data_IF_412291145567
#
_entry.id   IF_412291145567
#
_cell.length_a   1.000
_cell.length_b   1.000
_cell.length_c   1.000
_cell.angle_alpha   90.00
_cell.angle_beta   90.00
_cell.angle_gamma   90.00
#
_symmetry.space_group_name_H-M   'P 1'
#
loop_
_entity.id
_entity.type
_entity.pdbx_description
1 polymer ?
#
# COMPACT_ATOMS: atom_id res chain seq x y z
N UNK A 1 -25.70 1.61 12.16
CA UNK A 1 -25.00 1.35 12.67
C UNK A 1 -25.52 0.39 14.30
N UNK A 2 -25.28 0.13 14.45
CA UNK A 2 -26.05 -0.90 15.78
C UNK A 2 -25.15 -0.34 17.00
N UNK A 3 -25.65 -0.48 17.94
CA UNK A 3 -24.84 0.02 19.08
C UNK A 3 -23.92 -1.07 19.84
N UNK A 4 -23.67 -2.28 18.81
CA UNK A 4 -22.59 -3.59 19.63
C UNK A 4 -21.64 -3.11 18.08
N UNK A 5 -22.23 -2.82 16.79
CA UNK A 5 -20.87 -2.21 15.92
C UNK A 5 -20.25 -0.76 16.45
N UNK A 6 -21.02 -0.20 17.22
CA UNK A 6 -20.47 1.51 17.47
C UNK A 6 -19.36 0.44 18.79
N UNK A 7 -19.67 0.13 19.62
CA UNK A 7 -18.88 -0.55 20.87
C UNK A 7 -17.74 -1.33 20.11
N UNK A 8 -17.42 -2.29 19.12
CA UNK A 8 -16.83 -3.03 18.35
C UNK A 8 -15.41 -2.07 17.77
N UNK A 9 -16.23 -1.15 17.29
CA UNK A 9 -15.17 -0.13 16.47
C UNK A 9 -14.41 1.05 17.28
N UNK A 10 -15.48 1.56 18.93
CA UNK A 10 -14.68 2.48 19.67
C UNK A 10 -13.73 0.82 20.23
N UNK A 11 -13.95 -0.11 20.90
CA UNK A 11 -12.72 -0.77 20.81
C UNK A 11 -11.22 -1.34 20.50
N UNK A 12 -11.74 -1.24 19.09
CA UNK A 12 -10.49 -1.47 18.13
C UNK A 12 -9.69 0.20 18.15
N UNK A 13 -10.42 1.07 17.77
CA UNK A 13 -9.99 2.21 17.71
C UNK A 13 -9.54 2.58 19.06
N UNK A 14 -9.48 2.67 20.19
CA UNK A 14 -8.87 2.69 21.63
C UNK A 14 -8.08 2.16 22.28
N UNK A 15 -7.93 0.61 21.73
CA UNK A 15 -7.21 -0.45 21.47
C UNK A 15 -5.66 0.02 20.94
N UNK A 16 -5.95 0.17 19.51
CA UNK A 16 -5.08 0.72 18.19
C UNK A 16 -4.44 1.97 18.67
N UNK A 17 -5.44 2.84 19.45
CA UNK A 17 -4.01 4.28 19.87
C UNK A 17 -3.07 3.95 21.13
N UNK A 18 -3.72 3.74 21.90
CA UNK A 18 -3.03 2.84 23.18
C UNK A 18 -1.86 2.22 23.04
N UNK A 19 -1.87 1.59 22.12
CA UNK A 19 -0.65 0.50 21.68
C UNK A 19 -0.10 0.94 20.31
N UNK A 20 -0.03 1.87 19.63
CA UNK A 20 0.48 2.34 18.59
C UNK A 20 1.87 2.82 18.20
N UNK A 21 2.68 2.27 17.49
CA UNK A 21 3.94 2.52 17.04
C UNK A 21 3.67 3.75 15.98
N UNK A 22 4.59 4.88 16.26
CA UNK A 22 4.59 5.69 14.75
C UNK A 22 6.13 5.77 14.00
N UNK A 23 6.31 5.35 13.22
CA UNK A 23 7.18 5.04 12.14
C UNK A 23 7.88 6.11 11.67
N UNK A 24 8.89 6.78 11.18
CA UNK A 24 9.48 7.84 10.55
C UNK A 24 10.43 7.03 9.82
N UNK A 25 9.77 6.79 8.70
CA UNK A 25 9.94 6.86 7.01
C UNK A 25 11.31 7.07 6.58
N UNK A 26 12.00 6.92 6.05
CA UNK A 26 13.22 7.94 5.37
C UNK A 26 13.10 7.23 3.90
N UNK A 27 13.55 7.97 2.96
CA UNK A 27 13.77 7.32 1.36
C UNK A 27 14.89 6.12 1.58
N UNK A 28 14.48 4.90 1.12
CA UNK A 28 14.84 3.79 1.06
C UNK A 28 15.12 2.31 2.03
N UNK A 29 14.18 3.33 2.92
CA UNK A 29 13.51 2.27 4.59
C UNK A 29 12.41 1.43 3.68
N UNK A 30 13.06 0.02 4.27
CA UNK A 30 11.76 -1.00 4.08
C UNK A 30 10.82 -1.19 5.22
N UNK A 31 9.56 -1.28 5.43
CA UNK A 31 8.70 -1.94 6.13
C UNK A 31 8.46 -3.73 6.19
N UNK A 32 8.91 -4.68 6.57
CA UNK A 32 8.27 -5.75 6.49
C UNK A 32 7.59 -6.12 7.43
N UNK A 33 6.15 -6.54 8.07
CA UNK A 33 5.15 -7.13 8.83
C UNK A 33 4.65 -7.79 8.55
N UNK A 34 4.13 -8.49 9.79
CA UNK A 34 2.95 -9.62 9.25
C UNK A 34 1.00 -9.21 8.99
N UNK A 35 0.65 -9.06 8.13
CA UNK A 35 -0.99 -8.72 8.02
C UNK A 35 -1.56 -9.51 8.73
N UNK A 36 -1.18 -10.22 9.27
CA UNK A 36 -1.69 -11.03 10.86
C UNK A 36 -2.29 -10.74 11.30
N UNK A 37 -0.97 -9.63 12.19
CA UNK A 37 -0.78 -9.89 13.66
C UNK A 37 -0.71 -8.39 13.59
N UNK A 38 -1.17 -7.40 12.84
CA UNK A 38 -0.97 -6.15 13.35
C UNK A 38 -1.51 -5.12 12.23
N UNK A 39 -2.39 -4.13 12.46
CA UNK A 39 -3.14 -3.07 11.66
C UNK A 39 -2.26 -1.68 11.62
N UNK A 40 -2.00 -1.09 10.45
CA UNK A 40 -1.34 0.18 9.73
C UNK A 40 -2.09 0.85 9.29
N UNK A 41 -2.11 2.12 9.95
CA UNK A 41 -2.14 3.47 9.48
C UNK A 41 -1.23 4.28 9.02
N UNK A 42 -1.52 5.37 8.24
CA UNK A 42 -0.78 6.67 7.88
C UNK A 42 -1.71 7.98 8.56
N UNK A 43 -1.00 8.77 8.93
CA UNK A 43 -1.29 10.12 9.35
C UNK A 43 -1.77 11.10 7.86
N UNK A 44 -2.93 11.91 7.99
CA UNK A 44 -3.37 12.85 7.03
C UNK A 44 -1.90 13.67 6.69
N UNK A 45 -1.62 13.79 5.35
CA UNK A 45 -0.19 14.58 4.79
C UNK A 45 -1.37 15.32 3.45
N UNK A 46 -0.48 16.73 3.13
CA UNK A 46 -0.57 16.76 1.75
C UNK A 46 0.86 17.16 1.67
N UNK A 47 0.53 16.71 -0.52
CA UNK A 47 1.66 16.69 -1.10
C UNK A 47 1.80 17.98 -1.41
N UNK A 48 3.00 18.76 -1.51
CA UNK A 48 3.89 19.82 -1.80
C UNK A 48 3.64 20.91 -2.70
N UNK A 49 2.82 20.18 -4.10
CA UNK A 49 2.00 20.72 -4.82
C UNK A 49 0.37 21.50 -4.52
N UNK A 50 0.36 20.99 -3.54
CA UNK A 50 -1.12 21.53 -2.79
C UNK A 50 -0.87 22.46 -2.03
N UNK A 51 0.02 22.74 -1.56
CA UNK A 51 0.19 23.92 -0.38
C UNK A 51 0.08 25.02 -0.62
N UNK A 52 -0.32 26.38 -1.11
CA UNK A 52 -0.53 27.68 -1.74
C UNK A 52 0.41 28.00 -0.85
N UNK A 53 0.79 27.76 0.30
CA UNK A 53 1.70 28.62 1.16
C UNK A 53 3.40 28.54 1.39
N UNK A 54 3.27 27.38 0.48
CA UNK A 54 5.21 26.73 0.52
C UNK A 54 5.73 26.89 -0.55
N UNK A 55 6.10 28.47 -0.83
CA UNK A 55 7.20 28.96 -1.40
C UNK A 55 8.13 27.94 -1.99
N UNK A 56 7.86 27.46 -2.89
CA UNK A 56 8.75 26.59 -3.88
C UNK A 56 10.67 27.25 -3.25
N UNK A 57 11.14 27.06 -2.13
CA UNK A 57 12.52 27.15 -2.21
C UNK A 57 13.74 26.39 -2.45
N UNK A 58 13.49 26.66 -3.65
CA UNK A 58 14.80 26.12 -4.49
C UNK A 58 15.90 26.88 -3.91
N UNK A 59 17.01 26.40 -2.95
CA UNK A 59 17.48 26.51 -2.12
C UNK A 59 18.66 25.89 -3.43
N UNK A 60 19.10 26.91 -4.18
CA UNK A 60 20.48 26.73 -4.84
C UNK A 60 21.45 26.59 -3.79
N UNK A 61 21.96 25.70 -3.54
CA UNK A 61 23.55 25.63 -2.35
C UNK A 61 24.58 25.37 -3.40
N UNK A 62 24.97 26.58 -3.07
CA UNK A 62 26.36 26.50 -3.90
C UNK A 62 27.14 25.58 -3.80
N UNK A 63 27.83 25.04 -4.75
CA UNK A 63 28.73 23.53 -4.93
C UNK A 63 29.72 23.10 -3.85
N UNK A 64 29.49 22.53 -2.95
CA UNK A 64 30.69 21.52 -2.30
C UNK A 64 29.54 20.30 -1.49
N UNK A 65 29.94 18.82 -2.18
CA UNK A 65 30.01 17.80 -1.84
C UNK A 65 28.36 17.74 -0.38
N UNK A 66 27.96 17.13 -1.26
CA UNK A 66 26.56 15.96 -0.74
C UNK A 66 25.67 15.81 -1.02
N UNK A 67 26.05 14.59 -2.42
CA UNK A 67 24.28 14.14 -2.93
C UNK A 67 23.46 13.64 -2.17
N UNK A 68 22.31 14.59 -1.85
CA UNK A 68 21.26 14.33 -1.59
C UNK A 68 20.07 15.48 -2.50
N UNK A 69 20.49 15.06 -3.84
CA UNK A 69 18.86 15.96 -4.24
C UNK A 69 17.61 15.01 -4.33
N UNK A 70 16.78 15.50 -3.74
CA UNK A 70 15.67 14.97 -3.00
C UNK A 70 14.91 14.88 -4.52
N UNK A 71 14.89 13.84 -5.37
CA UNK A 71 14.28 13.89 -7.12
C UNK A 71 13.15 14.16 -6.66
N UNK A 72 12.51 13.97 -5.41
CA UNK A 72 10.96 13.46 -5.06
C UNK A 72 10.20 15.29 -5.13
N UNK A 73 9.22 14.94 -6.48
CA UNK A 73 8.28 16.62 -6.48
C UNK A 73 7.93 16.79 -4.79
N UNK A 74 8.23 16.78 -4.15
CA UNK A 74 7.68 16.83 -2.43
C UNK A 74 6.39 16.07 -2.55
N UNK A 75 6.05 15.19 -3.46
CA UNK A 75 5.25 13.90 -2.92
C UNK A 75 5.47 12.61 -2.70
N UNK A 76 4.88 12.30 -1.63
CA UNK A 76 5.08 10.95 -0.89
C UNK A 76 4.90 9.67 -1.79
N UNK A 77 5.59 9.28 -2.67
CA UNK A 77 5.82 7.55 -3.35
C UNK A 77 5.86 6.56 -2.15
N UNK A 78 5.70 5.30 -2.27
CA UNK A 78 5.59 3.99 -2.03
C UNK A 78 5.15 3.49 -2.36
N UNK A 79 6.04 1.72 -2.61
CA UNK A 79 5.66 0.69 -3.11
C UNK A 79 5.25 -0.76 -1.93
N UNK A 80 4.21 -0.90 -2.13
CA UNK A 80 4.03 -1.90 -1.27
C UNK A 80 3.46 -3.37 -2.43
N UNK A 81 4.24 -4.23 -1.41
CA UNK A 81 4.54 -5.92 -1.98
C UNK A 81 3.68 -6.54 -1.71
N UNK A 82 2.71 -7.55 -1.74
CA UNK A 82 1.58 -8.68 -1.00
C UNK A 82 2.69 -9.90 -1.41
N UNK A 83 3.01 -10.19 -0.04
CA UNK A 83 3.72 -11.54 0.05
C UNK A 83 2.67 -12.69 0.42
N UNK A 84 2.58 -14.00 -0.22
CA UNK A 84 1.79 -15.47 0.33
C UNK A 84 2.57 -16.41 0.51
N UNK A 85 2.24 -17.11 1.31
CA UNK A 85 3.06 -18.40 1.59
C UNK A 85 2.82 -19.42 -0.03
N UNK A 86 3.76 -20.12 -0.29
CA UNK A 86 3.31 -21.02 -1.21
C UNK A 86 2.71 -22.28 -0.79
N UNK A 87 2.91 -22.40 0.84
CA UNK A 87 2.50 -23.56 1.27
C UNK A 87 1.13 -23.23 1.44
N UNK A 88 -0.05 -23.99 0.58
CA UNK A 88 -1.57 -23.42 1.05
C UNK A 88 -2.09 -23.90 2.59
N UNK A 89 -1.43 -25.10 3.59
CA UNK A 89 -1.96 -24.77 4.49
C UNK A 89 -1.55 -23.62 5.50
N UNK A 90 -0.39 -22.97 5.19
CA UNK A 90 -0.11 -21.93 6.32
C UNK A 90 -0.86 -20.63 5.75
N UNK A 91 -1.69 -20.86 4.35
CA UNK A 91 -3.12 -19.41 3.98
C UNK A 91 -4.10 -19.93 4.75
N UNK A 92 -4.88 -18.45 4.82
CA UNK A 92 -6.21 -19.27 5.11
C UNK A 92 -7.32 -19.68 4.05
N UNK A 93 -8.15 -20.51 4.37
CA UNK A 93 -8.93 -21.23 3.34
C UNK A 93 -9.86 -20.48 3.03
N UNK A 94 -9.88 -19.88 1.34
CA UNK A 94 -10.49 -19.15 0.78
C UNK A 94 -11.98 -19.32 0.79
N UNK A 95 -12.87 -18.32 1.09
CA UNK A 95 -14.19 -18.50 1.10
C UNK A 95 -14.80 -18.90 -0.38
N UNK A 96 -16.01 -19.63 -0.55
CA UNK A 96 -16.59 -20.14 -1.69
C UNK A 96 -16.72 -19.03 -2.46
N UNK A 97 -17.38 -17.92 -2.51
CA UNK A 97 -17.65 -16.43 -3.00
C UNK A 97 -16.52 -16.04 -3.99
N UNK A 98 -14.95 -16.23 -2.98
CA UNK A 98 -13.90 -15.92 -3.75
C UNK A 98 -13.03 -16.84 -4.54
N UNK A 99 -13.01 -17.99 -4.44
CA UNK A 99 -11.94 -19.03 -4.45
C UNK A 99 -11.99 -18.87 -6.21
N UNK A 100 -13.15 -18.36 -7.05
CA UNK A 100 -12.24 -17.90 -8.89
C UNK A 100 -11.82 -17.13 -8.44
N UNK A 101 -11.51 -16.03 -7.83
CA UNK A 101 -10.47 -15.07 -8.04
C UNK A 101 -9.24 -15.12 -7.43
N UNK A 102 -9.32 -16.28 -6.05
CA UNK A 102 -7.76 -16.70 -5.95
C UNK A 102 -7.87 -17.55 -6.98
N UNK A 103 -8.06 -18.38 -7.28
CA UNK A 103 -7.82 -19.03 -8.34
C UNK A 103 -6.82 -18.65 -9.72
N UNK A 104 -7.35 -17.51 -9.72
CA UNK A 104 -6.76 -16.11 -11.03
C UNK A 104 -5.63 -16.15 -10.55
N UNK A 105 -5.59 -15.50 -9.38
CA UNK A 105 -4.50 -14.50 -8.79
C UNK A 105 -3.24 -15.49 -8.65
N UNK A 106 -3.28 -16.80 -7.46
CA UNK A 106 -2.59 -17.55 -6.60
C UNK A 106 -2.36 -19.27 -7.42
N UNK A 107 -3.81 -19.27 -7.91
CA UNK A 107 -3.35 -20.67 -8.33
C UNK A 107 -3.06 -20.55 -9.92
N UNK A 108 -2.88 -22.06 -10.79
CA UNK A 108 -2.20 -22.56 -11.77
C UNK A 108 -3.15 -21.53 -13.13
N UNK A 109 -3.66 -20.69 -13.13
CA UNK A 109 -4.33 -20.03 -14.18
C UNK A 109 -3.69 -19.70 -15.77
N UNK A 110 -4.45 -19.59 -16.34
CA UNK A 110 -4.29 -18.91 -17.69
C UNK A 110 -3.75 -17.43 -17.90
N UNK A 111 -4.19 -16.80 -16.37
CA UNK A 111 -4.04 -15.41 -16.25
C UNK A 111 -2.73 -15.14 -15.67
N UNK A 112 -1.93 -15.87 -14.60
CA UNK A 112 -0.98 -16.12 -14.22
C UNK A 112 0.43 -15.98 -15.27
N UNK A 113 -0.19 -17.14 -15.96
CA UNK A 113 0.78 -17.79 -16.84
C UNK A 113 1.13 -16.87 -17.93
N UNK A 114 -0.12 -15.98 -18.28
CA UNK A 114 0.26 -14.41 -19.56
C UNK A 114 0.82 -13.14 -18.81
N UNK A 115 -0.01 -12.97 -17.64
CA UNK A 115 0.29 -11.61 -16.52
C UNK A 115 1.71 -11.33 -16.62
N UNK A 116 2.20 -10.61 -17.88
CA UNK A 116 3.68 -9.79 -17.52
C UNK A 116 3.11 -8.43 -16.87
N UNK A 117 3.97 -8.29 -15.62
CA UNK A 117 4.61 -6.59 -15.37
C UNK A 117 5.79 -5.72 -15.94
N UNK A 118 4.69 -4.62 -16.74
CA UNK A 118 5.44 -3.78 -17.58
C UNK A 118 5.65 -2.99 -16.54
N UNK A 119 7.34 -2.93 -16.26
CA UNK A 119 7.66 -1.87 -15.14
C UNK A 119 7.92 -0.57 -15.73
N UNK A 120 8.27 -0.89 -16.89
CA UNK A 120 8.34 0.79 -17.70
C UNK A 120 7.50 1.57 -17.97
N UNK A 121 6.28 0.69 -18.09
CA UNK A 121 4.75 2.23 -18.86
C UNK A 121 3.53 1.58 -17.37
N UNK A 122 3.50 2.84 -16.86
CA UNK A 122 2.20 3.17 -15.94
C UNK A 122 1.15 2.37 -16.99
N UNK A 123 0.27 1.62 -16.88
CA UNK A 123 -0.87 0.71 -17.01
C UNK A 123 -1.70 1.98 -17.50
N UNK A 124 -2.57 2.04 -18.91
CA UNK A 124 -3.38 2.88 -19.43
C UNK A 124 -4.69 3.37 -18.74
N UNK A 125 -5.20 4.22 -18.51
CA UNK A 125 -6.41 4.50 -17.07
C UNK A 125 -6.98 3.01 -17.45
N UNK A 126 -7.48 2.79 -19.66
CA UNK A 126 -8.13 1.81 -19.80
C UNK A 126 -7.39 0.68 -19.63
N UNK A 127 -7.37 0.03 -18.12
CA UNK A 127 -7.19 -1.53 -18.10
C UNK A 127 -8.28 -2.30 -18.74
N UNK A 128 -8.26 -2.61 -19.95
CA UNK A 128 -8.91 -3.61 -20.48
C UNK A 128 -8.51 -4.40 -20.12
N UNK A 129 -7.48 -5.25 -19.83
CA UNK A 129 -6.90 -6.73 -19.48
C UNK A 129 -6.64 -6.93 -17.69
N UNK A 130 -6.73 -6.09 -17.10
CA UNK A 130 -7.05 -6.37 -15.56
C UNK A 130 -8.10 -6.12 -15.17
N UNK A 131 -9.20 -7.30 -14.85
CA UNK A 131 -10.05 -7.55 -14.81
C UNK A 131 -10.07 -6.83 -13.29
N UNK A 132 -10.71 -5.99 -12.89
CA UNK A 132 -11.56 -5.29 -11.47
C UNK A 132 -12.45 -6.18 -10.81
N UNK A 133 -11.99 -7.48 -10.16
CA UNK A 133 -12.17 -8.30 -9.34
C UNK A 133 -13.66 -7.48 -8.25
N UNK A 134 -14.78 -7.43 -8.89
CA UNK A 134 -16.31 -6.90 -7.74
C UNK A 134 -16.16 -8.13 -7.13
N UNK A 135 -16.33 -7.91 -5.66
CA UNK A 135 -16.55 -8.83 -4.92
C UNK A 135 -18.11 -9.21 -4.80
N UNK A 136 -18.98 -10.14 -5.08
CA UNK A 136 -20.52 -9.86 -5.40
C UNK A 136 -21.14 -9.72 -3.98
#
# INVERSE_FOLDING_TARGET
MTEEQAEAIDAVHFTAVKHQLVIKLKIGDIEVFNNMALFHARDGFKDRQQDPDTETRLTVHDNSEALSKSTTNGTRHMLRLWLRSADDNLAWKTPEALLHNHNQIYGNSEARKIGRWDVHRAPPINRILTKHFKCS
#
